data_IF_637271687132
#
_entry.id   IF_637271687132
#
_cell.length_a   1.000
_cell.length_b   1.000
_cell.length_c   1.000
_cell.angle_alpha   90.00
_cell.angle_beta   90.00
_cell.angle_gamma   90.00
#
_symmetry.space_group_name_H-M   'P 1'
#
loop_
_entity.id
_entity.type
_entity.pdbx_description
1 polymer ?
#
# COMPACT_ATOMS: atom_id res chain seq x y z
N UNK A 1 7.30 5.58 -18.52
CA UNK A 1 7.85 3.91 -19.10
C UNK A 1 8.73 3.82 -20.59
N UNK A 2 9.86 3.25 -20.10
CA UNK A 2 10.76 2.99 -21.34
C UNK A 2 11.29 1.62 -20.98
N UNK A 3 11.40 0.73 -22.14
CA UNK A 3 11.97 -0.61 -22.10
C UNK A 3 13.34 -0.77 -22.71
N UNK A 4 14.28 -1.18 -21.88
CA UNK A 4 15.58 -1.46 -22.81
C UNK A 4 15.90 -2.52 -22.00
N UNK A 5 16.29 -3.78 -23.16
CA UNK A 5 16.20 -5.13 -22.62
C UNK A 5 15.71 -5.84 -21.81
N UNK A 6 16.50 -5.98 -20.75
CA UNK A 6 15.40 -6.87 -19.13
C UNK A 6 15.84 -5.44 -17.94
N UNK A 7 15.61 -4.08 -18.24
CA UNK A 7 15.15 -3.04 -17.80
C UNK A 7 13.85 -2.22 -18.14
N UNK A 8 13.45 -1.52 -17.11
CA UNK A 8 12.41 -0.54 -17.23
C UNK A 8 12.61 0.55 -16.47
N UNK A 9 12.70 1.73 -16.98
CA UNK A 9 12.98 2.97 -16.76
C UNK A 9 12.09 4.38 -17.02
N UNK A 10 12.54 5.12 -16.21
CA UNK A 10 10.95 6.26 -16.03
C UNK A 10 9.58 5.82 -15.43
N UNK A 11 9.89 4.80 -14.92
CA UNK A 11 8.15 4.57 -14.32
C UNK A 11 7.54 5.55 -13.34
N UNK A 12 6.21 6.03 -13.56
CA UNK A 12 5.77 6.96 -12.30
C UNK A 12 4.84 6.02 -11.33
N UNK A 13 5.25 6.26 -10.66
CA UNK A 13 4.38 5.59 -8.93
C UNK A 13 3.98 6.49 -8.43
N UNK A 14 2.38 6.15 -8.12
CA UNK A 14 2.22 7.59 -7.07
C UNK A 14 1.67 6.92 -5.62
N UNK A 15 1.93 7.30 -4.52
CA UNK A 15 1.90 6.45 -3.56
C UNK A 15 0.81 7.42 -2.53
N UNK A 16 -0.15 6.64 -2.47
CA UNK A 16 -1.56 7.65 -1.40
C UNK A 16 -0.90 6.82 0.44
N UNK A 17 -0.69 7.79 0.89
CA UNK A 17 -0.51 7.17 2.18
C UNK A 17 1.06 7.45 2.12
N UNK A 18 1.35 8.43 1.60
CA UNK A 18 3.13 8.69 1.42
C UNK A 18 3.80 8.77 2.58
N UNK A 19 3.24 9.07 4.02
CA UNK A 19 3.79 9.49 5.15
C UNK A 19 3.42 8.19 5.97
N UNK A 20 3.31 7.03 5.30
CA UNK A 20 3.38 5.62 6.32
C UNK A 20 4.74 5.60 6.54
N UNK A 21 4.53 5.02 7.73
CA UNK A 21 6.49 4.30 8.39
C UNK A 21 6.32 2.82 8.06
N UNK A 22 5.16 2.06 7.37
CA UNK A 22 5.52 0.75 7.32
C UNK A 22 5.86 0.57 6.01
N UNK A 23 4.32 0.41 5.60
CA UNK A 23 4.47 -0.08 3.68
C UNK A 23 5.54 0.49 2.87
N UNK A 24 5.33 2.46 3.36
CA UNK A 24 6.30 3.11 1.97
C UNK A 24 7.65 2.53 2.45
N UNK A 25 7.95 1.96 3.62
CA UNK A 25 9.74 1.82 3.99
C UNK A 25 10.16 0.62 3.26
N UNK A 26 8.95 -0.08 3.29
CA UNK A 26 9.02 -1.80 3.02
C UNK A 26 9.17 -2.12 1.55
N UNK A 27 7.84 -0.80 0.94
CA UNK A 27 8.26 -0.68 -0.74
C UNK A 27 9.38 0.05 -1.02
N UNK A 28 9.80 1.12 0.03
CA UNK A 28 11.56 1.73 -0.32
C UNK A 28 12.62 1.23 -0.64
N UNK A 29 12.06 -0.04 0.59
CA UNK A 29 13.78 -0.81 0.78
C UNK A 29 13.87 -1.94 -0.36
N UNK A 30 12.27 -2.72 -0.88
CA UNK A 30 12.54 -3.94 -2.09
C UNK A 30 12.97 -2.83 -3.33
N UNK A 31 12.40 -1.59 -3.70
CA UNK A 31 12.90 -0.84 -4.88
C UNK A 31 14.31 -0.48 -4.61
N UNK A 32 14.53 -0.28 -3.25
CA UNK A 32 16.51 -0.33 -3.33
C UNK A 32 17.03 -1.08 -3.78
N UNK A 33 16.44 -2.50 -4.01
CA UNK A 33 17.13 -3.76 -4.28
C UNK A 33 16.92 -4.35 -5.56
N UNK A 34 16.01 -3.29 -6.26
CA UNK A 34 15.53 -4.12 -7.84
C UNK A 34 16.38 -3.34 -8.76
N UNK A 35 17.10 -3.89 -9.36
CA UNK A 35 17.95 -3.14 -10.24
C UNK A 35 17.53 -2.91 -11.96
N UNK A 36 16.53 -4.07 -12.16
CA UNK A 36 15.62 -3.74 -13.24
C UNK A 36 14.78 -2.51 -13.27
N UNK A 37 14.20 -1.92 -11.98
CA UNK A 37 13.48 -0.78 -12.40
C UNK A 37 13.91 0.42 -12.22
N UNK A 38 13.69 1.38 -12.56
CA UNK A 38 13.71 2.57 -12.02
C UNK A 38 13.10 3.73 -12.41
N UNK A 39 13.01 4.95 -11.77
CA UNK A 39 11.88 5.84 -11.69
C UNK A 39 11.70 6.98 -10.75
N UNK A 40 9.92 7.12 -10.71
CA UNK A 40 10.16 8.56 -9.86
C UNK A 40 8.99 7.84 -8.88
N UNK A 41 8.84 7.98 -7.60
CA UNK A 41 7.58 8.01 -6.74
C UNK A 41 7.21 9.12 -5.83
N UNK A 42 5.79 9.51 -6.30
CA UNK A 42 5.31 11.16 -5.86
C UNK A 42 4.82 10.56 -4.74
N UNK A 43 5.28 10.91 -3.75
CA UNK A 43 4.58 10.51 -1.95
C UNK A 43 3.36 11.67 -1.59
N UNK A 44 1.74 11.16 -1.48
CA UNK A 44 1.11 11.96 -0.88
C UNK A 44 0.49 11.85 -0.02
N UNK A 45 0.35 12.64 1.53
CA UNK A 45 -0.19 12.30 2.29
C UNK A 45 -0.91 13.45 2.56
N UNK A 46 -2.06 12.95 3.60
CA UNK A 46 -2.73 14.69 3.99
C UNK A 46 -1.64 15.20 5.47
N UNK A 47 -0.69 14.28 5.79
CA UNK A 47 0.27 15.05 6.72
C UNK A 47 1.09 14.92 5.40
N UNK A 48 1.43 15.92 4.93
CA UNK A 48 2.72 16.65 4.33
C UNK A 48 3.96 16.41 4.64
N UNK A 49 4.42 16.84 5.79
CA UNK A 49 5.58 16.73 6.76
C UNK A 49 5.73 15.38 6.86
N UNK A 50 4.89 14.15 7.02
CA UNK A 50 5.41 13.01 7.13
C UNK A 50 6.09 12.48 5.63
N UNK A 51 5.11 13.19 4.53
CA UNK A 51 5.71 12.22 3.09
C UNK A 51 6.87 13.08 2.92
N UNK A 52 7.10 14.10 3.08
CA UNK A 52 8.28 15.13 2.84
C UNK A 52 9.38 14.22 4.09
N UNK A 53 9.34 13.89 5.07
CA UNK A 53 9.91 13.15 5.75
C UNK A 53 11.02 11.89 5.24
N UNK A 54 9.55 11.29 4.38
CA UNK A 54 9.80 10.08 3.69
C UNK A 54 10.71 10.77 2.58
N UNK A 55 10.24 11.52 1.59
CA UNK A 55 11.00 12.16 0.52
C UNK A 55 12.43 12.38 1.28
N UNK A 56 12.69 12.50 2.07
CA UNK A 56 14.34 13.07 2.45
C UNK A 56 14.88 11.22 2.63
N UNK A 57 14.30 10.43 3.32
CA UNK A 57 14.91 9.01 3.48
C UNK A 57 15.18 8.63 2.22
N UNK A 58 14.05 8.56 1.16
CA UNK A 58 14.14 7.97 0.20
C UNK A 58 15.55 8.10 -0.49
N UNK A 59 15.73 9.82 -0.84
CA UNK A 59 16.41 10.49 -1.82
C UNK A 59 17.73 10.31 -0.88
N UNK A 60 17.93 10.34 0.44
CA UNK A 60 19.02 9.71 0.98
C UNK A 60 19.71 8.57 0.84
N UNK A 61 18.76 7.27 0.83
CA UNK A 61 18.90 6.00 -0.08
C UNK A 61 19.73 6.07 -1.31
N UNK A 62 18.77 6.96 -2.28
CA UNK A 62 19.23 6.74 -3.99
C UNK A 62 20.49 7.11 -3.79
N UNK A 63 20.92 8.06 -2.99
CA UNK A 63 22.58 8.63 -2.92
C UNK A 63 23.67 7.72 -2.81
N UNK A 64 22.73 6.63 -1.87
CA UNK A 64 24.04 5.33 -1.37
C UNK A 64 24.71 4.26 -2.46
N UNK A 65 26.28 4.13 -2.84
CA UNK A 65 26.58 3.02 -3.72
C UNK A 65 25.69 1.90 -3.96
N UNK A 66 25.54 1.26 -2.50
CA UNK A 66 25.20 -0.47 -2.57
C UNK A 66 23.74 -0.34 -3.24
N UNK A 67 23.09 0.96 -3.28
CA UNK A 67 21.54 1.03 -3.91
C UNK A 67 21.63 0.98 -5.24
N UNK A 68 20.86 -0.38 -5.57
CA UNK A 68 20.67 -0.69 -7.27
C UNK A 68 20.39 -0.19 -7.70
N UNK A 69 18.74 -0.29 -7.01
CA UNK A 69 17.44 0.53 -8.00
C UNK A 69 17.39 1.82 -7.72
N UNK A 70 17.14 2.71 -9.29
CA UNK A 70 17.62 4.58 -8.88
C UNK A 70 16.43 4.70 -8.86
N UNK A 71 15.50 5.30 -7.98
CA UNK A 71 14.26 6.10 -7.61
C UNK A 71 14.55 7.09 -6.65
N UNK A 72 13.68 8.24 -7.75
CA UNK A 72 13.34 9.25 -7.15
C UNK A 72 12.52 9.67 -6.33
N UNK A 73 12.16 10.38 -4.77
CA UNK A 73 11.27 11.11 -4.63
C UNK A 73 10.74 11.85 -4.53
N UNK A 74 9.62 12.61 -4.66
CA UNK A 74 8.66 13.64 -4.29
C UNK A 74 7.48 13.70 -3.82
N UNK A 75 7.52 14.21 -2.32
CA UNK A 75 6.04 14.56 -1.92
C UNK A 75 5.80 15.96 -2.39
N UNK A 76 3.96 15.51 -2.38
CA UNK A 76 3.62 16.25 -3.54
C UNK A 76 2.32 16.73 -2.55
N UNK A 77 1.48 17.69 -2.76
CA UNK A 77 0.75 19.01 -1.79
C UNK A 77 -0.99 18.43 -2.43
N UNK A 78 -0.94 17.39 -3.21
CA UNK A 78 -2.52 17.02 -3.69
C UNK A 78 -2.67 15.51 -3.91
N UNK A 79 -3.66 15.26 -4.32
CA UNK A 79 -3.59 13.57 -5.15
C UNK A 79 -3.28 13.98 -6.54
N UNK A 80 -3.98 15.50 -7.08
CA UNK A 80 -3.83 14.78 -8.19
C UNK A 80 -3.02 14.98 -9.80
N UNK A 81 -1.89 15.99 -8.20
CA UNK A 81 -0.08 16.11 -8.81
C UNK A 81 0.21 14.62 -8.40
N UNK A 82 -0.05 13.84 -7.20
CA UNK A 82 0.71 11.96 -7.38
C UNK A 82 0.25 11.19 -8.66
N UNK A 83 -1.06 11.51 -9.03
CA UNK A 83 -1.70 10.36 -10.09
C UNK A 83 -1.25 10.34 -11.29
N UNK A 84 -1.75 11.94 -11.06
CA UNK A 84 -1.14 12.39 -12.86
C UNK A 84 -0.20 12.03 -13.75
N UNK A 85 -0.65 10.78 -14.69
CA UNK A 85 0.08 10.12 -16.01
C UNK A 85 1.22 9.04 -14.70
N UNK A 86 0.72 8.32 -13.77
CA UNK A 86 1.26 7.29 -13.00
C UNK A 86 0.83 6.26 -13.65
N UNK A 87 1.80 5.16 -13.83
CA UNK A 87 2.19 3.77 -13.85
C UNK A 87 1.75 2.89 -13.04
N UNK A 88 1.54 3.45 -11.66
CA UNK A 88 1.44 2.30 -10.87
C UNK A 88 0.55 3.45 -9.57
N UNK A 89 -0.53 2.94 -8.83
CA UNK A 89 -0.82 3.76 -7.54
C UNK A 89 -0.93 3.09 -6.40
N UNK A 90 -0.05 2.89 -5.81
CA UNK A 90 0.39 2.23 -3.91
C UNK A 90 -0.98 3.05 -3.38
N UNK A 91 -1.98 2.54 -2.32
CA UNK A 91 -2.91 3.32 -1.47
C UNK A 91 -2.76 2.19 0.30
N UNK A 92 -2.07 2.88 0.85
CA UNK A 92 -1.63 2.37 2.10
C UNK A 92 -2.01 4.03 2.98
N UNK A 93 -3.21 4.17 3.28
CA UNK A 93 -3.64 4.72 4.09
C UNK A 93 -4.25 4.28 5.74
N UNK A 94 -4.53 4.92 6.27
CA UNK A 94 -4.97 4.89 7.94
C UNK A 94 -7.09 5.79 7.47
N UNK A 95 -7.86 4.99 7.41
CA UNK A 95 -9.06 5.67 7.49
C UNK A 95 -9.53 6.21 8.92
N UNK A 96 -9.15 8.13 9.13
CA UNK A 96 -9.41 8.32 10.08
C UNK A 96 -7.53 8.48 10.97
N UNK A 97 -8.19 8.22 11.78
CA UNK A 97 -7.13 8.54 13.34
C UNK A 97 -6.62 7.01 14.22
N UNK A 98 -5.76 6.87 14.92
CA UNK A 98 -5.98 6.13 16.11
C UNK A 98 -6.81 6.44 17.17
N UNK A 99 -7.40 7.43 17.10
CA UNK A 99 -8.70 7.68 18.02
C UNK A 99 -9.90 7.21 17.50
N UNK A 100 -10.30 7.08 16.46
CA UNK A 100 -11.52 6.56 15.77
C UNK A 100 -11.23 5.01 15.77
N UNK A 101 -9.89 4.32 15.45
CA UNK A 101 -9.41 2.98 15.57
C UNK A 101 -10.06 2.93 16.68
N UNK A 102 -9.40 3.44 17.90
CA UNK A 102 -9.58 3.15 19.34
C UNK A 102 -11.41 2.82 19.44
N UNK A 103 -11.53 3.81 19.18
CA UNK A 103 -13.52 3.97 19.03
C UNK A 103 -14.21 2.33 18.45
N UNK A 104 -13.58 2.60 17.20
CA UNK A 104 -14.02 1.37 16.22
C UNK A 104 -13.73 -0.42 16.77
N UNK A 105 -12.66 -0.30 17.55
CA UNK A 105 -12.08 -1.61 18.26
C UNK A 105 -12.87 -1.84 19.40
N UNK A 106 -12.80 -0.52 20.69
CA UNK A 106 -13.34 -0.85 22.10
C UNK A 106 -14.79 -0.56 22.11
N UNK A 107 -15.31 0.09 21.76
CA UNK A 107 -16.26 0.60 21.70
C UNK A 107 -17.59 -0.55 22.02
N UNK A 108 -17.56 -1.22 21.16
CA UNK A 108 -18.11 -2.70 21.15
C UNK A 108 -17.73 -3.46 22.42
N UNK A 109 -17.00 -3.76 23.49
CA UNK A 109 -16.47 -4.13 24.51
C UNK A 109 -17.69 -3.77 25.58
N UNK A 110 -18.25 -2.60 25.70
CA UNK A 110 -19.82 -2.29 26.52
C UNK A 110 -20.79 -2.90 26.28
N UNK A 111 -20.97 -4.07 25.00
CA UNK A 111 -21.98 -4.51 25.06
C UNK A 111 -21.41 -6.12 23.99
N UNK A 112 -20.18 -6.18 25.58
CA UNK A 112 -19.88 -7.33 25.75
C UNK A 112 -19.19 -7.78 24.01
N UNK A 113 -18.78 -7.50 23.05
CA UNK A 113 -18.60 -7.83 21.70
C UNK A 113 -16.70 -7.47 21.82
N UNK A 114 -16.01 -8.58 22.03
CA UNK A 114 -14.67 -8.34 22.04
C UNK A 114 -13.83 -8.40 20.47
N UNK A 115 -12.98 -7.18 19.78
CA UNK A 115 -12.36 -7.47 18.94
C UNK A 115 -10.90 -8.14 18.78
N UNK A 116 -10.17 -8.79 18.14
CA UNK A 116 -8.91 -8.88 18.26
C UNK A 116 -8.26 -7.91 17.30
N UNK A 117 -8.79 -7.52 16.44
CA UNK A 117 -8.22 -6.44 15.32
C UNK A 117 -9.08 -5.49 15.17
N UNK A 118 -10.04 -5.84 14.78
CA UNK A 118 -11.41 -4.63 14.61
C UNK A 118 -11.26 -4.08 12.95
N UNK A 119 -10.00 -4.44 11.96
CA UNK A 119 -10.44 -3.48 10.97
C UNK A 119 -10.41 -4.15 9.72
N UNK A 120 -11.42 -5.10 9.63
CA UNK A 120 -11.69 -5.83 8.73
C UNK A 120 -13.06 -6.42 8.24
N UNK A 121 -13.60 -6.92 9.76
CA UNK A 121 -15.21 -7.36 10.07
C UNK A 121 -15.21 -7.12 11.59
N UNK A 122 -16.13 -7.27 11.90
CA UNK A 122 -16.98 -7.21 12.90
C UNK A 122 -17.60 -5.38 12.92
N UNK A 123 -18.33 -5.22 14.42
CA UNK A 123 -18.07 -3.80 14.11
C UNK A 123 -17.34 -2.94 13.82
N UNK A 124 -16.33 -2.89 14.27
CA UNK A 124 -15.10 -2.06 13.90
C UNK A 124 -14.84 -2.10 12.60
N UNK A 125 -14.94 -3.42 12.00
CA UNK A 125 -14.45 -3.20 10.27
C UNK A 125 -15.45 -2.51 9.19
N UNK A 126 -17.21 -2.81 9.88
CA UNK A 126 -17.69 -2.16 9.20
C UNK A 126 -18.26 -0.67 9.45
N UNK A 127 -17.52 -0.21 11.00
CA UNK A 127 -17.36 1.63 11.00
C UNK A 127 -16.49 2.01 10.35
N UNK A 128 -15.05 1.50 10.14
CA UNK A 128 -14.14 2.02 9.51
C UNK A 128 -14.51 1.33 7.86
N UNK A 129 -15.71 0.34 6.93
CA UNK A 129 -15.60 0.66 5.49
C UNK A 129 -16.40 1.51 5.69
N UNK A 130 -17.17 2.10 6.42
CA UNK A 130 -18.11 3.25 6.14
C UNK A 130 -16.99 4.72 6.16
N UNK A 131 -16.16 4.58 6.78
CA UNK A 131 -15.69 5.77 6.32
C UNK A 131 -14.85 6.03 5.50
N UNK A 132 -14.18 4.73 5.27
CA UNK A 132 -13.19 4.88 4.15
C UNK A 132 -13.70 4.47 2.72
N UNK A 133 -15.28 4.01 2.00
CA UNK A 133 -15.70 4.13 1.15
C UNK A 133 -15.80 5.48 0.41
N UNK A 134 -16.25 6.45 0.74
CA UNK A 134 -15.99 7.52 0.35
C UNK A 134 -14.80 8.27 -0.20
N UNK A 135 -13.22 7.70 1.00
CA UNK A 135 -12.32 8.20 0.34
C UNK A 135 -11.86 7.71 -1.01
N UNK A 136 -12.18 6.07 -1.48
CA UNK A 136 -11.87 5.31 -2.28
C UNK A 136 -13.15 5.71 -3.00
N UNK A 137 -13.81 5.81 -3.36
CA UNK A 137 -14.62 6.89 -4.55
C UNK A 137 -14.19 8.00 -4.91
N UNK A 138 -13.69 8.24 -4.14
CA UNK A 138 -12.46 10.06 -4.78
C UNK A 138 -11.28 9.48 -5.50
N UNK A 139 -10.78 8.54 -5.28
CA UNK A 139 -9.28 7.51 -5.32
C UNK A 139 -10.04 7.11 -6.95
N UNK A 140 -10.76 6.43 -7.25
CA UNK A 140 -11.33 6.02 -8.43
C UNK A 140 -12.05 6.76 -8.83
N UNK A 141 -12.41 7.73 -9.15
CA UNK A 141 -13.09 8.91 -9.44
C UNK A 141 -11.79 9.58 -10.02
N UNK A 142 -10.69 9.76 -9.42
CA UNK A 142 -9.42 10.73 -10.08
C UNK A 142 -8.49 9.73 -10.47
N UNK A 143 -8.15 8.09 -10.04
CA UNK A 143 -7.28 7.44 -11.34
C UNK A 143 -8.44 7.27 -12.77
N UNK A 144 -9.39 7.35 -13.10
CA UNK A 144 -10.49 7.25 -14.02
C UNK A 144 -10.00 8.24 -14.46
N UNK A 145 -10.18 9.50 -14.16
CA UNK A 145 -9.72 10.83 -14.95
C UNK A 145 -8.21 11.11 -15.31
N UNK A 146 -6.91 10.62 -14.40
CA UNK A 146 -5.99 10.95 -14.81
C UNK A 146 -4.73 9.91 -14.88
N UNK A 147 -5.31 8.73 -14.80
CA UNK A 147 -3.70 7.81 -15.20
C UNK A 147 -5.26 6.29 -14.99
N UNK A 148 -6.03 6.50 -15.95
CA UNK A 148 -7.12 5.36 -16.45
C UNK A 148 -6.32 3.65 -16.28
N UNK A 149 -5.18 4.17 -17.15
CA UNK A 149 -4.39 2.67 -17.33
C UNK A 149 -3.49 1.77 -16.39
N UNK A 150 -3.20 2.92 -15.40
CA UNK A 150 -2.15 2.38 -13.81
C UNK A 150 -2.70 1.09 -13.41
N UNK A 151 -2.41 0.44 -12.96
CA UNK A 151 -1.88 -0.35 -11.92
C UNK A 151 -2.01 -0.09 -10.60
N UNK A 152 -3.37 -0.33 -10.06
CA UNK A 152 -3.70 0.11 -8.51
C UNK A 152 -3.26 -1.08 -7.35
N UNK A 153 -2.38 -1.04 -6.38
CA UNK A 153 -2.09 -1.76 -5.35
C UNK A 153 -2.53 -1.31 -4.13
N UNK A 154 -3.51 -1.88 -3.29
CA UNK A 154 -4.24 -1.40 -2.38
C UNK A 154 -3.39 -2.64 -1.32
N UNK A 155 -3.04 -2.12 -0.03
CA UNK A 155 -2.77 -2.17 1.43
C UNK A 155 -3.80 -2.17 2.23
N UNK A 156 -5.03 -1.08 2.03
CA UNK A 156 -5.81 -0.80 3.24
C UNK A 156 -6.30 -1.81 2.85
N UNK A 157 -6.93 -1.27 4.70
CA UNK A 157 -8.41 -2.44 5.75
C UNK A 157 -9.36 -1.83 5.49
N UNK A 158 -10.43 -1.92 5.52
CA UNK A 158 -10.97 -3.43 4.94
C UNK A 158 -10.90 -4.06 3.79
N UNK A 159 -9.68 -4.57 3.29
CA UNK A 159 -9.34 -4.79 1.76
C UNK A 159 -10.69 -5.32 0.91
N UNK A 160 -11.09 -5.94 1.10
CA UNK A 160 -12.53 -6.74 0.06
C UNK A 160 -13.65 -5.63 -0.25
N UNK A 161 -13.95 -4.93 0.58
CA UNK A 161 -14.67 -3.65 0.94
C UNK A 161 -14.15 -2.83 -0.33
N UNK A 162 -13.06 -2.16 -0.04
CA UNK A 162 -12.21 -1.48 -0.63
C UNK A 162 -11.87 -1.42 -2.09
N UNK A 163 -11.28 -2.79 -2.18
CA UNK A 163 -11.47 -2.88 -3.44
C UNK A 163 -12.22 -2.90 -4.82
N UNK A 164 -13.20 -3.52 -3.53
CA UNK A 164 -14.70 -3.70 -4.44
C UNK A 164 -15.09 -2.41 -4.68
N UNK A 165 -15.26 -1.21 -3.39
CA UNK A 165 -15.39 -0.08 -4.12
C UNK A 165 -14.71 0.60 -5.29
N UNK A 166 -13.47 0.49 -5.97
CA UNK A 166 -12.38 0.42 -6.75
C UNK A 166 -13.52 0.04 -7.94
N UNK A 167 -13.70 -1.32 -7.72
CA UNK A 167 -14.22 -1.74 -9.03
C UNK A 167 -15.96 -1.37 -9.62
N UNK A 168 -16.50 -1.12 -8.47
CA UNK A 168 -18.02 -0.07 -8.35
C UNK A 168 -17.94 0.91 -9.20
N UNK A 169 -17.29 1.83 -8.96
CA UNK A 169 -16.74 3.38 -9.30
C UNK A 169 -16.75 3.21 -10.64
N UNK A 170 -15.25 2.64 -10.85
CA UNK A 170 -14.46 2.45 -12.23
C UNK A 170 -14.29 1.04 -12.67
N UNK A 171 -15.55 0.45 -13.32
CA UNK A 171 -15.60 -0.65 -13.46
C UNK A 171 -14.14 -1.68 -14.57
N UNK A 172 -13.33 -0.62 -14.97
CA UNK A 172 -12.28 -1.01 -16.07
C UNK A 172 -10.82 -0.41 -15.22
N UNK A 173 -11.27 -0.79 -14.11
CA UNK A 173 -9.90 -0.23 -12.75
C UNK A 173 -9.55 -1.53 -13.29
N UNK A 174 -7.71 -1.46 -13.11
CA UNK A 174 -7.07 -2.24 -13.25
C UNK A 174 -6.20 -2.12 -11.45
N UNK A 175 -6.90 -3.31 -10.68
CA UNK A 175 -6.90 -3.14 -9.17
C UNK A 175 -6.96 -4.84 -8.43
N UNK A 176 -5.89 -4.52 -7.21
CA UNK A 176 -5.78 -5.93 -6.89
C UNK A 176 -5.25 -5.40 -5.38
N UNK A 177 -5.64 -5.88 -4.59
CA UNK A 177 -5.30 -6.13 -3.17
C UNK A 177 -4.41 -7.07 -2.55
N UNK A 178 -3.65 -6.06 -1.71
CA UNK A 178 -2.07 -7.50 -0.67
C UNK A 178 -1.99 -7.33 0.13
N UNK A 179 -2.26 -8.50 0.66
CA UNK A 179 -2.35 -9.19 1.95
C UNK A 179 -1.26 -9.97 2.52
N UNK A 180 -0.30 -9.91 3.44
CA UNK A 180 1.03 -10.59 4.00
C UNK A 180 0.71 -12.24 4.25
N UNK A 181 -0.77 -12.27 5.14
CA UNK A 181 -1.06 -13.17 6.04
C UNK A 181 -0.92 -14.60 5.93
N UNK A 182 -0.75 -14.86 4.31
CA UNK A 182 -0.60 -16.17 3.66
C UNK A 182 0.68 -16.84 3.82
N UNK A 183 1.50 -15.85 3.87
CA UNK A 183 3.03 -15.90 3.81
C UNK A 183 3.55 -16.80 5.27
N UNK A 184 2.68 -16.67 6.23
CA UNK A 184 2.97 -16.67 7.42
C UNK A 184 2.81 -18.20 7.96
N UNK A 185 1.20 -18.72 7.48
CA UNK A 185 1.10 -19.89 7.21
C UNK A 185 2.01 -20.65 6.03
N UNK A 186 2.51 -19.96 4.60
CA UNK A 186 3.72 -21.21 4.37
C UNK A 186 4.98 -21.19 5.02
N UNK A 187 5.25 -20.38 5.87
CA UNK A 187 6.51 -20.24 6.43
C UNK A 187 5.63 -21.51 7.69
N UNK A 188 4.86 -21.69 8.37
CA UNK A 188 4.54 -22.18 9.30
C UNK A 188 4.46 -23.75 9.10
N UNK A 189 3.95 -23.91 7.24
CA UNK A 189 3.66 -24.93 6.77
C UNK A 189 5.56 -26.01 6.60
N UNK A 190 5.81 -25.25 5.63
CA UNK A 190 7.85 -25.10 5.96
C UNK A 190 8.16 -25.70 7.42
N UNK A 191 8.25 -25.11 8.03
CA UNK A 191 8.58 -25.42 9.75
C UNK A 191 7.99 -26.95 9.93
N UNK A 192 6.67 -27.28 9.71
CA UNK A 192 5.69 -28.19 10.12
C UNK A 192 6.54 -29.70 9.36
N UNK A 193 6.83 -29.39 8.14
CA UNK A 193 7.62 -30.70 7.10
C UNK A 193 9.16 -30.57 7.84
N UNK A 194 9.91 -29.83 8.18
CA UNK A 194 11.03 -30.05 8.73
C UNK A 194 10.84 -30.62 10.02
N UNK A 195 10.18 -30.96 10.78
CA UNK A 195 9.81 -31.14 12.27
C UNK A 195 9.23 -32.21 12.37
N UNK A 196 8.70 -32.91 11.57
CA UNK A 196 7.43 -33.65 11.23
C UNK A 196 7.93 -34.69 10.56
N UNK A 197 8.59 -34.50 9.03
CA UNK A 197 9.06 -34.96 8.29
C UNK A 197 10.70 -35.06 7.87
N UNK A 198 11.30 -34.49 8.29
CA UNK A 198 12.11 -34.30 8.58
C UNK A 198 13.09 -33.61 6.91
N UNK A 199 12.15 -33.28 6.51
CA UNK A 199 12.55 -32.25 5.01
C UNK A 199 12.88 -30.79 5.23
N UNK A 200 14.15 -31.24 4.79
CA UNK A 200 15.03 -29.44 4.78
C UNK A 200 15.00 -28.64 3.82
N UNK A 201 15.32 -27.26 3.84
CA UNK A 201 15.70 -27.19 2.50
C UNK A 201 14.56 -26.43 1.70
N UNK A 202 13.38 -26.73 2.48
CA UNK A 202 11.78 -25.93 1.71
C UNK A 202 11.93 -24.34 2.38
N UNK A 203 11.67 -23.45 1.41
CA UNK A 203 11.79 -22.10 1.81
C UNK A 203 10.32 -21.54 1.67
N UNK A 204 9.82 -20.65 1.82
CA UNK A 204 8.52 -19.74 1.30
C UNK A 204 8.99 -19.22 -0.64
#
# INVERSE_FOLDING_TARGET
MKYIKDKVENINIAYIGGGSMEWAWKIMSDLALEESLSGTIKLFDINYEAAYANEIIGNKLFKRNEVKGKWKYKSVKNLKEAILNSDIVFISILPGTFQEMKSDVHLPEEYGIYQSVGDTVGPGGIVRALRAIPMFIEFAKAIKKYCPEAWIINYTNPMSVLVRTLYKIFPEIRAFGCCHEVFETQKLLAMMLKEMRGINGISR
#
